data_IF_431671117347
#
_entry.id   IF_431671117347
#
_cell.length_a   1.000
_cell.length_b   1.000
_cell.length_c   1.000
_cell.angle_alpha   90.00
_cell.angle_beta   90.00
_cell.angle_gamma   90.00
#
_symmetry.space_group_name_H-M   'P 1'
#
loop_
_entity.id
_entity.type
_entity.pdbx_description
1 polymer ?
#
# COMPACT_ATOMS: atom_id res chain seq x y z
N UNK A 1 44.27 -25.51 -5.49
CA UNK A 1 44.04 -24.45 -4.84
C UNK A 1 44.71 -22.96 -5.80
N UNK A 2 43.52 -22.17 -5.45
CA UNK A 2 43.59 -20.37 -6.05
C UNK A 2 44.21 -19.86 -5.40
N UNK A 3 45.50 -18.66 -5.81
CA UNK A 3 46.55 -18.39 -5.02
C UNK A 3 45.91 -17.22 -3.87
N UNK A 4 46.71 -17.46 -2.87
CA UNK A 4 45.99 -16.33 -1.95
C UNK A 4 45.25 -14.85 -2.14
N UNK A 5 46.16 -13.84 -3.02
CA UNK A 5 46.15 -12.77 -3.50
C UNK A 5 45.13 -12.68 -4.41
N UNK A 6 44.53 -13.88 -4.86
CA UNK A 6 43.37 -13.92 -5.87
C UNK A 6 42.14 -14.12 -5.13
N UNK A 7 42.37 -14.98 -3.91
CA UNK A 7 41.34 -15.01 -2.78
C UNK A 7 40.62 -13.55 -2.52
N UNK A 8 41.54 -12.82 -1.81
CA UNK A 8 41.46 -11.40 -1.27
C UNK A 8 40.94 -10.27 -2.82
N UNK A 9 41.53 -10.77 -3.32
CA UNK A 9 41.01 -9.79 -4.43
C UNK A 9 39.08 -10.14 -5.28
N UNK A 10 39.03 -11.40 -5.39
CA UNK A 10 37.36 -11.88 -5.47
C UNK A 10 36.62 -11.24 -4.00
N UNK A 11 37.11 -11.47 -2.44
CA UNK A 11 36.78 -10.84 -1.71
C UNK A 11 36.02 -9.62 -1.70
N UNK A 12 37.34 -8.74 -1.88
CA UNK A 12 36.91 -7.66 -2.01
C UNK A 12 36.04 -6.81 -2.81
N UNK A 13 35.78 -7.47 -4.46
CA UNK A 13 35.15 -7.01 -5.45
C UNK A 13 33.79 -7.71 -4.69
N UNK A 14 33.77 -8.62 -4.40
CA UNK A 14 32.14 -9.32 -3.50
C UNK A 14 31.81 -7.98 -2.46
N UNK A 15 32.42 -7.65 -1.81
CA UNK A 15 32.30 -6.76 -0.66
C UNK A 15 31.49 -5.50 -1.84
N UNK A 16 32.41 -5.03 -2.33
CA UNK A 16 32.18 -3.54 -3.05
C UNK A 16 30.89 -3.69 -3.87
N UNK A 17 30.47 -5.04 -4.57
CA UNK A 17 29.41 -5.61 -5.73
C UNK A 17 28.14 -5.42 -4.27
N UNK A 18 28.50 -6.06 -3.06
CA UNK A 18 27.13 -6.26 -2.23
C UNK A 18 27.09 -4.84 -1.48
N UNK A 19 27.98 -3.78 -1.26
CA UNK A 19 27.83 -2.61 -0.81
C UNK A 19 27.01 -1.42 -1.45
N UNK A 20 27.24 -1.68 -3.09
CA UNK A 20 26.49 -1.20 -3.88
C UNK A 20 25.20 -1.75 -4.13
N UNK A 21 24.93 -2.75 -4.31
CA UNK A 21 23.02 -3.23 -4.11
C UNK A 21 22.77 -2.89 -3.02
N UNK A 22 22.85 -2.92 -1.89
CA UNK A 22 22.52 -2.53 -0.64
C UNK A 22 22.46 -1.01 -0.63
N UNK A 23 23.34 -0.19 -0.64
CA UNK A 23 23.25 1.40 -1.30
C UNK A 23 21.79 1.41 -2.07
N UNK A 24 21.80 0.51 -3.44
CA UNK A 24 20.57 1.00 -4.14
C UNK A 24 19.05 0.42 -3.97
N UNK A 25 19.05 -0.72 -2.88
CA UNK A 25 18.23 -1.13 -1.85
C UNK A 25 17.42 -0.04 -1.10
N UNK A 26 18.20 0.35 -0.33
CA UNK A 26 18.00 1.23 0.87
C UNK A 26 17.96 2.55 0.33
N UNK A 27 17.93 3.24 -0.74
CA UNK A 27 17.57 4.61 -1.76
C UNK A 27 16.37 3.83 -2.33
N UNK A 28 16.34 2.82 -2.65
CA UNK A 28 15.01 2.51 -3.68
C UNK A 28 13.57 2.28 -2.20
N UNK A 29 13.84 1.92 -1.44
CA UNK A 29 12.67 1.83 -0.34
C UNK A 29 12.77 3.24 0.51
N UNK A 30 13.82 4.26 0.45
CA UNK A 30 13.68 5.79 1.62
C UNK A 30 12.26 6.37 0.21
N UNK A 31 13.16 6.14 -0.98
CA UNK A 31 12.41 7.06 -2.40
C UNK A 31 11.05 6.84 -2.13
N UNK A 32 10.84 5.52 -2.01
CA UNK A 32 9.08 4.64 -2.15
C UNK A 32 8.42 5.10 -0.44
N UNK A 33 9.15 5.03 0.56
CA UNK A 33 8.86 5.84 1.83
C UNK A 33 8.19 7.38 1.47
N UNK A 34 9.33 8.15 1.10
CA UNK A 34 9.26 9.43 0.74
C UNK A 34 7.95 9.81 0.11
N UNK A 35 7.84 9.27 -1.16
CA UNK A 35 7.11 9.23 -2.55
C UNK A 35 5.71 9.01 -1.59
N UNK A 36 5.56 7.76 -0.40
CA UNK A 36 3.73 7.42 -0.20
C UNK A 36 3.72 8.39 0.99
N UNK A 37 4.48 9.06 1.54
CA UNK A 37 4.36 10.29 2.94
C UNK A 37 4.30 11.69 2.32
N UNK A 38 4.87 12.24 1.12
CA UNK A 38 5.03 13.62 1.00
C UNK A 38 3.11 14.04 0.32
N UNK A 39 2.74 15.15 1.42
CA UNK A 39 1.29 15.62 1.02
C UNK A 39 1.46 16.40 -0.29
N UNK A 40 2.55 17.11 -0.75
CA UNK A 40 3.10 18.19 -1.53
C UNK A 40 3.21 17.65 -2.79
N UNK A 41 3.15 16.41 -2.92
CA UNK A 41 3.29 16.02 -4.44
C UNK A 41 1.68 15.75 -4.70
N UNK A 42 1.15 16.32 -5.95
CA UNK A 42 0.06 16.05 -6.53
C UNK A 42 -0.55 14.85 -7.18
N UNK A 43 0.63 13.88 -7.77
CA UNK A 43 0.07 12.66 -8.10
C UNK A 43 0.48 11.46 -7.58
N UNK A 44 -0.82 11.14 -6.46
CA UNK A 44 -0.27 9.81 -5.94
C UNK A 44 0.61 8.94 -6.53
N UNK A 45 1.60 7.74 -5.55
CA UNK A 45 2.06 6.67 -6.10
C UNK A 45 1.15 5.55 -6.83
N UNK A 46 0.06 5.43 -6.05
CA UNK A 46 -1.04 4.72 -6.10
C UNK A 46 -2.40 5.39 -6.27
N UNK A 47 -3.36 4.69 -6.67
CA UNK A 47 -4.63 4.67 -6.77
C UNK A 47 -5.51 3.54 -6.20
N UNK A 48 -6.83 4.05 -5.25
CA UNK A 48 -7.30 3.20 -5.09
C UNK A 48 -8.71 3.46 -5.11
N UNK A 49 -9.36 2.73 -6.09
CA UNK A 49 -10.94 2.91 -6.77
C UNK A 49 -11.96 2.34 -5.20
N UNK A 50 -12.72 2.74 -5.55
CA UNK A 50 -14.24 2.49 -4.73
C UNK A 50 -15.20 2.43 -5.55
N UNK A 51 -15.57 0.96 -5.65
CA UNK A 51 -16.45 0.39 -6.47
C UNK A 51 -17.48 -0.16 -5.71
N UNK A 52 -19.14 0.20 -6.60
CA UNK A 52 -19.78 -0.52 -6.12
C UNK A 52 -20.48 -2.00 -7.21
N UNK A 53 -20.68 -2.95 -6.13
CA UNK A 53 -20.65 -4.48 -7.11
C UNK A 53 -21.60 -4.98 -7.09
N UNK A 54 -22.36 -5.56 -7.30
CA UNK A 54 -23.63 -5.94 -6.75
C UNK A 54 -24.06 -5.51 -5.39
N UNK A 55 -24.24 -4.29 -5.36
CA UNK A 55 -24.65 -3.64 -4.01
C UNK A 55 -24.16 -3.61 -2.67
N UNK A 56 -22.35 -4.33 -3.09
CA UNK A 56 -21.97 -3.98 -1.93
C UNK A 56 -20.72 -2.76 -2.39
N UNK A 57 -19.89 -1.95 -1.48
CA UNK A 57 -19.00 -1.18 -1.85
C UNK A 57 -18.02 -2.66 -1.64
N UNK A 58 -16.49 -1.56 -2.69
CA UNK A 58 -15.95 -2.76 -2.52
C UNK A 58 -14.34 -2.05 -3.33
N UNK A 59 -13.40 -1.83 -2.91
CA UNK A 59 -11.81 -1.41 -3.02
C UNK A 59 -11.10 -2.28 -4.00
N UNK A 60 -10.77 -1.44 -4.96
CA UNK A 60 -10.13 -2.20 -6.07
C UNK A 60 -8.96 -1.71 -6.44
N UNK A 61 -7.49 -1.91 -5.96
CA UNK A 61 -7.29 -3.20 -5.68
C UNK A 61 -7.58 -3.08 -3.97
N UNK A 62 -8.25 -4.65 -3.68
CA UNK A 62 -8.67 -4.51 -2.09
C UNK A 62 -7.66 -4.19 -1.49
N UNK A 63 -7.59 -4.28 -0.06
CA UNK A 63 -7.04 -3.68 1.17
C UNK A 63 -7.19 -4.59 1.99
N UNK A 64 -7.47 -6.17 1.85
CA UNK A 64 -7.91 -7.56 2.70
C UNK A 64 -7.12 -8.53 1.60
N UNK A 65 -6.04 -9.05 2.65
CA UNK A 65 -5.64 -10.42 1.69
C UNK A 65 -5.89 -11.32 1.53
N UNK A 66 -7.61 -11.44 1.81
CA UNK A 66 -8.31 -12.44 1.59
C UNK A 66 -9.33 -12.76 0.12
N UNK A 67 -8.63 -11.97 -0.95
CA UNK A 67 -9.54 -11.73 -1.94
C UNK A 67 -8.23 -12.82 -3.30
N UNK A 68 -9.31 -12.76 -4.71
CA UNK A 68 -8.98 -13.67 -5.34
C UNK A 68 -7.82 -13.09 -5.98
N UNK A 69 -8.12 -11.21 -5.94
CA UNK A 69 -6.81 -10.34 -6.45
C UNK A 69 -5.64 -9.42 -5.84
N UNK A 70 -4.58 -9.46 -5.94
CA UNK A 70 -3.52 -8.80 -5.13
C UNK A 70 -4.07 -7.67 -4.77
N UNK A 71 -3.97 -7.84 -3.36
CA UNK A 71 -4.45 -6.42 -2.52
C UNK A 71 -3.11 -5.40 -2.46
N UNK A 72 -3.24 -4.14 -2.09
CA UNK A 72 -2.27 -3.06 -1.71
C UNK A 72 -1.80 -3.56 -1.24
N UNK A 73 -1.43 -4.16 0.04
CA UNK A 73 -0.47 -4.43 1.17
C UNK A 73 0.45 -5.94 0.36
N UNK A 74 -0.02 -6.73 -0.39
CA UNK A 74 1.07 -7.11 -1.01
C UNK A 74 1.17 -6.65 -2.72
N UNK A 75 0.80 -5.82 -3.23
CA UNK A 75 1.39 -5.53 -4.10
C UNK A 75 2.78 -4.76 -4.01
N UNK A 76 2.23 -4.11 -2.62
CA UNK A 76 3.84 -3.41 -1.92
C UNK A 76 4.68 -4.05 -1.27
N UNK A 77 4.54 -5.15 -0.64
CA UNK A 77 5.28 -6.50 -0.14
C UNK A 77 6.22 -6.67 -1.44
N UNK A 78 5.49 -7.23 -2.66
CA UNK A 78 6.58 -7.48 -4.18
C UNK A 78 7.34 -6.19 -4.67
N UNK A 79 6.72 -5.71 -4.78
CA UNK A 79 7.94 -3.95 -5.12
C UNK A 79 8.84 -3.94 -3.72
N UNK A 80 8.74 -4.12 -2.54
CA UNK A 80 9.93 -4.01 -1.24
C UNK A 80 10.50 -5.26 -2.19
N UNK A 81 10.05 -6.48 -2.35
CA UNK A 81 11.32 -7.47 -2.68
C UNK A 81 11.74 -7.98 -3.68
N UNK A 82 10.76 -6.59 -4.85
CA UNK A 82 11.69 -6.66 -5.95
C UNK A 82 12.92 -5.95 -5.76
N UNK A 83 13.13 -4.69 -4.80
CA UNK A 83 14.19 -4.13 -4.32
C UNK A 83 15.65 -5.13 -3.96
N UNK A 84 15.05 -6.11 -3.39
CA UNK A 84 16.16 -7.14 -2.43
C UNK A 84 16.46 -7.91 -2.97
N UNK A 85 15.59 -8.49 -4.00
CA UNK A 85 15.64 -9.74 -5.10
C UNK A 85 16.83 -9.23 -6.41
N UNK A 86 16.95 -7.64 -6.66
CA UNK A 86 17.88 -7.29 -7.65
C UNK A 86 19.37 -8.17 -7.53
N UNK A 87 19.82 -8.74 -6.04
CA UNK A 87 20.58 -9.33 -5.87
C UNK A 87 20.86 -10.72 -6.34
N UNK A 88 19.87 -10.98 -6.89
CA UNK A 88 20.01 -12.61 -7.41
C UNK A 88 20.32 -12.41 -8.62
N UNK A 89 20.43 -11.11 -9.48
CA UNK A 89 20.51 -10.74 -10.96
C UNK A 89 22.42 -10.78 -10.54
N UNK A 90 22.79 -11.10 -9.74
CA UNK A 90 24.17 -10.83 -10.15
C UNK A 90 24.60 -12.08 -9.26
N UNK A 91 25.71 -13.01 -10.00
CA UNK A 91 26.05 -14.03 -9.68
C UNK A 91 27.39 -13.71 -8.69
N UNK A 92 27.73 -14.25 -7.90
CA UNK A 92 28.85 -14.18 -7.02
C UNK A 92 30.23 -15.03 -7.28
N UNK A 93 31.27 -13.84 -6.85
CA UNK A 93 32.48 -14.50 -7.88
C UNK A 93 33.01 -16.00 -6.51
N UNK A 94 33.50 -16.98 -7.33
CA UNK A 94 33.92 -17.68 -6.54
C UNK A 94 33.22 -18.83 -5.86
N UNK A 95 33.42 -19.49 -4.30
CA UNK A 95 33.05 -20.62 -4.76
C UNK A 95 31.67 -20.46 -3.41
N UNK A 96 31.29 -19.20 -3.15
CA UNK A 96 30.45 -18.61 -2.21
C UNK A 96 28.69 -19.14 -2.19
N UNK A 97 28.18 -20.10 -1.32
CA UNK A 97 27.22 -20.60 -1.42
C UNK A 97 25.77 -19.42 -1.38
N UNK A 98 26.32 -17.94 -0.49
CA UNK A 98 25.04 -17.23 -0.32
C UNK A 98 25.22 -16.06 -0.99
N UNK A 99 24.01 -15.93 -1.91
CA UNK A 99 23.66 -14.69 -2.77
C UNK A 99 23.29 -13.52 -2.23
N UNK A 100 23.82 -12.16 -2.98
CA UNK A 100 23.45 -10.91 -2.20
C UNK A 100 22.51 -10.64 -1.54
N UNK A 101 21.51 -10.85 -2.80
CA UNK A 101 20.12 -10.77 -1.71
C UNK A 101 19.71 -11.55 -0.51
N UNK A 102 20.12 -12.48 -0.39
CA UNK A 102 20.05 -13.18 1.22
C UNK A 102 20.84 -12.20 2.15
N UNK A 103 22.06 -11.68 1.70
CA UNK A 103 22.99 -10.79 2.63
C UNK A 103 21.74 -9.73 2.82
N UNK A 104 21.22 -8.92 2.44
CA UNK A 104 21.09 -7.70 2.15
C UNK A 104 19.28 -7.90 2.84
N UNK A 105 18.60 -9.03 3.00
CA UNK A 105 17.29 -9.37 3.63
C UNK A 105 17.93 -9.56 5.18
N UNK A 106 19.06 -9.64 5.20
CA UNK A 106 19.39 -9.85 6.70
C UNK A 106 19.96 -8.54 7.63
N UNK A 107 20.01 -7.22 6.54
CA UNK A 107 20.51 -6.23 6.30
C UNK A 107 19.37 -5.50 7.85
N UNK A 108 19.71 -4.99 8.90
CA UNK A 108 19.09 -4.05 10.18
C UNK A 108 18.74 -3.24 9.30
N UNK A 109 18.81 -2.05 8.40
CA UNK A 109 18.65 -1.04 7.89
C UNK A 109 17.56 -1.20 7.36
N UNK A 110 17.69 -2.26 6.21
CA UNK A 110 16.51 -3.08 5.09
C UNK A 110 15.32 -3.19 5.55
N UNK A 111 15.44 -4.58 7.27
CA UNK A 111 14.15 -4.56 7.49
C UNK A 111 13.48 -3.09 8.20
N UNK A 112 14.42 -2.44 8.67
CA UNK A 112 13.90 -1.45 9.70
C UNK A 112 13.18 -0.14 8.71
N UNK A 113 13.75 -0.51 7.68
CA UNK A 113 12.95 0.39 6.42
C UNK A 113 11.76 0.13 5.70
N UNK A 114 11.38 -1.55 5.42
CA UNK A 114 10.15 -2.51 5.25
C UNK A 114 9.61 -2.27 6.31
N UNK A 115 9.50 -2.66 7.65
CA UNK A 115 8.91 -2.45 8.88
C UNK A 115 7.56 -1.24 8.76
N UNK A 116 8.49 0.11 8.36
CA UNK A 116 8.19 1.64 8.83
C UNK A 116 7.57 1.91 7.05
N UNK A 117 7.93 1.22 6.25
CA UNK A 117 6.71 0.95 5.11
C UNK A 117 5.36 0.72 5.16
N UNK A 118 5.66 -0.81 5.40
CA UNK A 118 4.12 -1.80 6.10
C UNK A 118 3.96 -1.14 7.08
N UNK A 119 4.24 -0.52 8.33
CA UNK A 119 3.42 0.31 9.27
C UNK A 119 2.55 1.18 8.94
N UNK A 120 3.33 2.33 7.87
CA UNK A 120 2.67 3.31 7.32
C UNK A 120 1.61 2.74 6.01
N UNK A 121 1.58 1.91 5.58
CA UNK A 121 0.69 1.24 4.50
C UNK A 121 -0.66 0.37 5.66
N UNK A 122 -0.16 -0.04 6.65
CA UNK A 122 -1.36 -0.57 7.52
C UNK A 122 -2.34 0.62 8.27
N UNK A 123 -1.36 1.44 8.77
CA UNK A 123 -2.35 2.95 8.90
C UNK A 123 -3.33 3.11 7.52
N UNK A 124 -3.02 3.86 6.80
CA UNK A 124 -3.68 3.96 5.59
C UNK A 124 -4.45 3.29 5.60
N UNK A 125 -4.73 2.09 5.28
CA UNK A 125 -5.55 1.32 4.67
C UNK A 125 -6.83 0.82 6.17
N UNK A 126 -6.50 1.22 7.35
CA UNK A 126 -6.82 1.17 8.41
C UNK A 126 -8.15 2.44 8.54
N UNK A 127 -7.29 3.95 7.84
CA UNK A 127 -8.24 4.55 8.31
C UNK A 127 -8.74 5.13 6.78
N UNK A 128 -8.89 4.47 5.51
CA UNK A 128 -9.84 4.16 4.46
C UNK A 128 -11.07 3.17 4.71
N UNK A 129 -10.38 2.46 5.81
CA UNK A 129 -11.71 1.21 5.88
C UNK A 129 -12.25 1.60 6.82
N UNK A 130 -11.90 2.71 7.95
CA UNK A 130 -13.18 3.42 8.86
C UNK A 130 -13.67 4.57 8.53
N UNK A 131 -13.21 5.18 7.04
CA UNK A 131 -13.81 6.19 6.16
C UNK A 131 -14.98 5.26 5.72
N UNK A 132 -14.84 3.88 5.33
CA UNK A 132 -16.05 3.24 4.50
C UNK A 132 -16.51 2.59 5.27
N UNK A 133 -16.64 2.82 6.41
CA UNK A 133 -17.80 2.35 7.59
C UNK A 133 -18.66 3.56 7.92
N UNK A 134 -18.09 4.42 7.41
CA UNK A 134 -19.21 5.74 7.53
C UNK A 134 -19.89 5.87 6.17
N UNK A 135 -19.65 5.47 4.82
CA UNK A 135 -21.14 5.33 4.03
C UNK A 135 -21.70 3.84 4.35
N UNK A 136 -21.82 3.24 5.50
CA UNK A 136 -22.75 2.30 4.97
C UNK A 136 -23.66 2.67 6.35
N UNK A 137 -23.14 3.49 6.40
CA UNK A 137 -24.86 4.38 7.36
C UNK A 137 -25.72 5.19 6.14
N UNK A 138 -25.25 4.94 5.07
CA UNK A 138 -25.70 5.83 3.59
C UNK A 138 -26.07 4.57 2.72
N UNK A 139 -25.77 3.27 2.95
CA UNK A 139 -26.08 2.14 2.71
C UNK A 139 -27.69 2.05 1.80
N UNK A 140 -28.28 2.67 2.39
CA UNK A 140 -29.86 2.94 1.67
C UNK A 140 -30.03 3.13 0.52
N UNK A 141 -28.89 4.20 0.30
CA UNK A 141 -29.34 5.01 -1.27
C UNK A 141 -29.22 3.99 -2.55
N UNK A 142 -28.08 2.78 -1.79
CA UNK A 142 -27.46 1.73 -3.34
C UNK A 142 -28.20 0.80 -2.47
N UNK A 143 -28.74 0.39 -1.43
CA UNK A 143 -29.29 -1.28 -1.89
C UNK A 143 -30.74 -1.16 -1.58
N UNK A 144 -31.43 0.04 -1.39
CA UNK A 144 -32.70 -0.15 -1.43
C UNK A 144 -33.36 0.28 -2.64
N UNK A 145 -34.21 -1.26 -3.32
CA UNK A 145 -34.93 -1.02 -5.07
C UNK A 145 -35.53 -0.14 -4.75
N UNK A 146 -35.70 0.55 -6.12
CA UNK A 146 -36.44 1.90 -6.57
C UNK A 146 -38.05 1.49 -6.56
N UNK A 147 -38.55 0.32 -6.44
CA UNK A 147 -39.44 0.33 -6.00
C UNK A 147 -40.23 0.71 -4.85
N UNK A 148 -39.47 0.16 -4.06
CA UNK A 148 -39.48 0.23 -2.35
C UNK A 148 -39.45 1.31 -2.23
N UNK A 149 -38.46 2.01 -2.29
CA UNK A 149 -37.93 3.34 -2.23
C UNK A 149 -39.16 4.47 -2.79
N UNK A 150 -40.24 3.97 -3.76
CA UNK A 150 -41.16 4.95 -4.16
C UNK A 150 -42.10 4.60 -3.09
N UNK A 151 -42.77 3.18 -2.87
CA UNK A 151 -43.55 2.85 -1.76
C UNK A 151 -43.37 3.68 -0.74
N UNK A 152 -42.07 3.81 0.08
CA UNK A 152 -41.68 4.16 0.79
C UNK A 152 -42.23 5.92 0.99
N UNK A 153 -42.06 6.57 -0.24
CA UNK A 153 -41.93 8.15 -0.37
C UNK A 153 -43.88 7.84 -0.69
N UNK A 154 -44.93 7.53 -0.93
CA UNK A 154 -45.75 7.22 -0.96
C UNK A 154 -46.57 7.21 0.18
N UNK A 155 -46.06 6.51 1.16
CA UNK A 155 -46.76 6.01 2.30
C UNK A 155 -45.84 7.69 3.58
N UNK A 156 -45.22 8.77 2.68
CA UNK A 156 -44.98 10.00 3.26
C UNK A 156 -43.82 9.71 4.69
N UNK A 157 -43.40 8.44 4.51
CA UNK A 157 -42.20 7.94 5.43
C UNK A 157 -41.19 9.26 4.61
N UNK A 158 -40.86 10.47 5.41
CA UNK A 158 -39.84 11.86 5.76
C UNK A 158 -38.13 11.13 5.51
N UNK A 159 -38.14 10.11 6.03
CA UNK A 159 -36.71 9.53 6.01
C UNK A 159 -36.34 8.26 6.15
N UNK A 160 -36.30 7.41 5.30
CA UNK A 160 -35.76 6.01 5.23
C UNK A 160 -34.61 6.33 6.52
N UNK A 161 -34.51 5.72 7.72
CA UNK A 161 -34.16 5.81 8.74
C UNK A 161 -32.76 5.00 8.55
N UNK A 162 -31.55 5.72 8.62
CA UNK A 162 -30.41 5.86 8.70
C UNK A 162 -30.26 5.71 10.46
N UNK A 163 -29.50 4.67 10.88
CA UNK A 163 -29.38 4.72 12.47
C UNK A 163 -28.09 6.20 12.49
N UNK A 164 -29.08 6.97 13.49
CA UNK A 164 -28.27 8.57 13.43
C UNK A 164 -26.53 8.49 13.62
N UNK A 165 -26.23 9.35 12.45
CA UNK A 165 -24.76 9.62 12.53
C UNK A 165 -23.95 9.84 14.07
N UNK A 166 -23.56 9.20 14.76
CA UNK A 166 -23.22 9.77 16.49
C UNK A 166 -22.20 11.15 15.86
N UNK A 167 -21.75 11.18 15.04
CA UNK A 167 -20.57 12.15 14.78
C UNK A 167 -20.72 13.08 13.94
N UNK A 168 -21.60 14.21 14.36
CA UNK A 168 -21.84 15.85 13.41
C UNK A 168 -19.99 16.33 13.54
N UNK A 169 -19.51 15.49 12.28
CA UNK A 169 -18.43 16.27 11.69
C UNK A 169 -19.02 16.99 10.15
N UNK A 170 -19.05 18.48 10.21
CA UNK A 170 -19.42 18.70 8.73
C UNK A 170 -18.50 18.28 7.79
N UNK A 171 -18.82 17.49 6.94
CA UNK A 171 -17.68 17.28 5.86
C UNK A 171 -17.33 17.99 4.56
N UNK A 172 -18.15 19.06 4.61
CA UNK A 172 -18.15 20.31 3.67
C UNK A 172 -17.91 21.46 4.44
N UNK A 173 -16.47 21.48 4.84
CA UNK A 173 -15.82 22.63 5.16
C UNK A 173 -15.74 24.09 3.96
N UNK A 174 -16.87 24.90 3.83
CA UNK A 174 -16.77 26.49 2.90
C UNK A 174 -15.76 26.91 2.07
N UNK A 175 -15.05 25.62 1.09
CA UNK A 175 -14.66 25.94 0.10
C UNK A 175 -15.37 26.27 -1.20
N UNK A 176 -16.39 25.99 -1.51
CA UNK A 176 -16.72 25.77 -2.82
C UNK A 176 -18.08 26.34 -3.11
N UNK A 177 -18.34 27.08 -1.76
CA UNK A 177 -19.72 28.04 -1.79
C UNK A 177 -19.27 29.53 -3.14
N UNK A 178 -18.11 29.62 -3.81
CA UNK A 178 -17.98 30.56 -4.81
C UNK A 178 -17.26 29.91 -5.76
N UNK A 179 -18.68 29.59 -7.07
CA UNK A 179 -17.90 29.87 -8.37
C UNK A 179 -19.12 29.50 -8.79
N UNK A 180 -20.16 30.66 -9.22
CA UNK A 180 -21.00 30.85 -10.60
C UNK A 180 -20.39 31.88 -11.83
#
# INVERSE_FOLDING_TARGET
EAAPAWQEYIDYINEMILNGIKATTLISLKNMLITMTDEQKKIPPICILVELIDDQLTYDPPLVEETSQLSLQENLNLWMNDFIQRGLSIEILGNNKMTYSNSISQDSLVIDLIDKIRSYIDGACLECQKLFTFFDEYSFLYRLPVNQSFEHFLHGEKRIASKEPTNKRNFINEHDAGRR
#
